data_IF_347830705267
#
_entry.id   IF_347830705267
#
_cell.length_a   1.000
_cell.length_b   1.000
_cell.length_c   1.000
_cell.angle_alpha   90.00
_cell.angle_beta   90.00
_cell.angle_gamma   90.00
#
_symmetry.space_group_name_H-M   'P 1'
#
loop_
_entity.id
_entity.type
_entity.pdbx_description
1 polymer ?
#
# COMPACT_ATOMS: atom_id res chain seq x y z
N UNK A 1 8.24 -17.51 35.07
CA UNK A 1 8.13 -16.41 34.40
C UNK A 1 7.78 -15.16 35.59
N UNK A 2 8.86 -14.07 35.90
CA UNK A 2 8.47 -13.26 36.92
C UNK A 2 8.05 -11.91 36.24
N UNK A 3 7.20 -11.06 36.78
CA UNK A 3 6.72 -9.85 36.05
C UNK A 3 7.82 -8.31 36.44
N UNK A 4 8.22 -7.89 35.57
CA UNK A 4 9.06 -7.01 35.47
C UNK A 4 8.45 -5.78 35.88
N UNK A 5 9.31 -4.99 37.04
CA UNK A 5 8.51 -3.72 37.81
C UNK A 5 8.10 -2.08 36.77
N UNK A 6 7.36 -1.61 37.22
CA UNK A 6 6.56 -0.23 36.63
C UNK A 6 7.27 0.66 37.19
N UNK A 7 8.82 0.99 36.38
CA UNK A 7 9.28 2.13 37.26
C UNK A 7 8.78 3.17 36.85
N UNK A 8 8.36 4.12 38.18
CA UNK A 8 7.85 5.45 38.27
C UNK A 8 9.03 6.30 38.80
N UNK A 9 9.02 7.15 37.45
CA UNK A 9 9.85 8.67 37.80
C UNK A 9 9.48 9.21 36.60
N UNK A 10 8.59 10.25 36.56
CA UNK A 10 7.85 11.91 36.14
C UNK A 10 8.95 12.74 36.28
N UNK A 11 9.91 13.15 36.02
CA UNK A 11 10.51 14.25 35.90
C UNK A 11 9.37 15.71 35.55
N UNK A 12 9.03 16.40 36.97
CA UNK A 12 8.38 17.48 36.75
C UNK A 12 8.37 18.52 35.27
N UNK A 13 7.40 18.93 35.37
CA UNK A 13 7.01 20.10 33.97
C UNK A 13 8.26 21.48 33.85
N UNK A 14 9.49 21.29 33.66
CA UNK A 14 9.83 22.92 32.77
C UNK A 14 9.15 23.77 31.81
N UNK A 15 8.28 24.58 32.24
CA UNK A 15 8.05 25.10 31.00
C UNK A 15 8.62 26.28 30.03
N UNK A 16 8.42 25.75 29.07
CA UNK A 16 9.29 25.83 27.70
C UNK A 16 8.54 27.54 26.85
N UNK A 17 9.13 28.76 26.97
CA UNK A 17 8.59 29.68 26.24
C UNK A 17 8.84 29.65 24.84
N UNK A 18 7.83 29.21 23.97
CA UNK A 18 7.94 29.35 22.36
C UNK A 18 6.93 29.25 21.61
N UNK A 19 5.58 29.59 21.91
CA UNK A 19 4.22 29.10 21.01
C UNK A 19 4.26 30.90 20.05
N UNK A 20 4.85 31.24 18.85
CA UNK A 20 4.63 32.31 17.70
C UNK A 20 2.85 32.29 17.74
N UNK A 21 2.34 32.62 17.98
CA UNK A 21 0.77 32.87 17.63
C UNK A 21 0.73 32.53 15.93
N UNK A 22 0.12 31.90 15.66
CA UNK A 22 -0.16 31.60 14.32
C UNK A 22 -1.22 32.79 13.76
N UNK A 23 -1.43 33.19 12.51
CA UNK A 23 -2.53 34.47 12.33
C UNK A 23 -3.41 33.35 12.62
N UNK A 24 -4.66 33.79 12.83
CA UNK A 24 -6.02 33.15 12.65
C UNK A 24 -6.61 33.02 11.27
N UNK A 25 -6.32 31.97 10.57
CA UNK A 25 -6.75 31.25 9.38
C UNK A 25 -8.23 31.16 9.66
N UNK A 26 -8.66 31.54 8.13
CA UNK A 26 -9.97 31.29 8.39
C UNK A 26 -9.90 29.75 8.12
N UNK A 27 -11.30 28.70 8.32
CA UNK A 27 -11.44 27.15 8.16
C UNK A 27 -10.65 26.79 6.71
N UNK A 28 -11.15 27.86 5.66
CA UNK A 28 -10.87 27.16 4.33
C UNK A 28 -9.54 27.82 4.35
N UNK A 29 -8.63 28.23 4.61
CA UNK A 29 -7.54 28.44 4.93
C UNK A 29 -6.68 27.77 5.61
N UNK A 30 -6.85 26.81 6.65
CA UNK A 30 -6.65 25.75 7.55
C UNK A 30 -6.40 24.53 6.54
N UNK A 31 -7.50 24.21 6.07
CA UNK A 31 -7.92 23.25 5.10
C UNK A 31 -7.11 23.13 3.84
N UNK A 32 -7.04 24.30 3.18
CA UNK A 32 -6.02 24.18 2.19
C UNK A 32 -4.67 23.91 2.53
N UNK A 33 -4.06 24.46 3.83
CA UNK A 33 -2.79 23.95 4.01
C UNK A 33 -2.80 22.15 4.39
N UNK A 34 -4.05 21.78 4.75
CA UNK A 34 -3.96 19.87 5.15
C UNK A 34 -4.45 19.85 3.48
N UNK A 35 -4.57 19.66 2.57
CA UNK A 35 -4.63 19.63 1.50
C UNK A 35 -2.96 19.52 0.47
N UNK A 36 -2.76 20.72 1.09
CA UNK A 36 -1.14 20.39 0.34
C UNK A 36 -0.32 18.95 0.85
N UNK A 37 -0.55 19.22 2.38
CA UNK A 37 0.22 17.74 2.70
C UNK A 37 -0.41 16.40 1.87
N UNK A 38 -1.51 16.07 1.52
CA UNK A 38 -1.95 15.22 1.29
C UNK A 38 -1.36 14.55 -0.72
N UNK A 39 -0.39 15.17 -0.68
CA UNK A 39 0.48 15.17 -2.00
C UNK A 39 1.85 14.77 -2.09
N UNK A 40 1.63 13.48 -2.67
CA UNK A 40 2.91 12.56 -2.47
C UNK A 40 3.80 12.88 -4.08
N UNK A 41 4.46 13.85 -4.42
CA UNK A 41 5.24 14.31 -5.01
C UNK A 41 6.93 14.50 -5.35
N UNK A 42 6.91 13.83 -6.72
CA UNK A 42 8.76 13.35 -6.56
C UNK A 42 9.44 14.92 -6.60
N UNK A 43 8.67 15.70 -7.17
CA UNK A 43 9.76 16.98 -6.84
C UNK A 43 8.49 18.22 -6.11
N UNK A 44 9.86 19.18 -5.81
CA UNK A 44 8.29 19.86 -5.19
C UNK A 44 7.58 20.57 -5.89
N UNK A 45 6.09 20.80 -5.17
CA UNK A 45 5.09 21.31 -5.69
C UNK A 45 4.72 22.33 -4.66
N UNK A 46 3.86 23.46 -5.29
CA UNK A 46 2.91 24.30 -4.94
C UNK A 46 1.40 23.80 -4.86
N UNK A 47 0.79 23.75 -3.69
CA UNK A 47 -0.76 23.47 -3.95
C UNK A 47 -1.38 24.26 -3.40
N UNK A 48 -2.33 24.54 -4.42
CA UNK A 48 -3.32 25.51 -3.75
C UNK A 48 -5.22 24.99 -4.07
N UNK A 49 -5.67 25.20 -2.81
CA UNK A 49 -7.72 24.63 -3.29
C UNK A 49 -8.22 25.59 -2.76
N UNK A 50 -9.08 26.35 -3.90
CA UNK A 50 -10.23 26.93 -4.04
C UNK A 50 -11.57 26.54 -4.05
N UNK A 51 -12.54 26.70 -2.90
CA UNK A 51 -14.05 26.50 -3.09
C UNK A 51 -14.92 26.91 -4.56
N UNK A 52 -15.45 26.28 -5.20
CA UNK A 52 -16.24 26.63 -5.82
C UNK A 52 -17.85 26.39 -6.07
N UNK A 53 -19.05 27.46 -6.72
CA UNK A 53 -20.10 27.30 -6.65
C UNK A 53 -20.16 25.36 -6.58
N UNK A 54 -19.87 24.71 -7.24
CA UNK A 54 -20.50 23.09 -7.63
C UNK A 54 -19.11 22.58 -7.52
N UNK A 55 -18.69 22.62 -6.21
CA UNK A 55 -17.63 21.53 -5.81
C UNK A 55 -16.22 22.07 -5.40
N UNK A 56 -15.20 22.16 -6.00
CA UNK A 56 -13.50 22.61 -5.53
C UNK A 56 -12.86 22.44 -6.66
N UNK A 57 -11.35 23.50 -6.73
CA UNK A 57 -10.40 23.51 -7.91
C UNK A 57 -9.42 23.03 -7.21
N UNK A 58 -8.41 22.28 -7.41
CA UNK A 58 -7.05 22.09 -6.90
C UNK A 58 -6.35 22.49 -7.92
N UNK A 59 -5.29 23.39 -7.81
CA UNK A 59 -4.05 23.33 -8.57
C UNK A 59 -2.49 23.15 -8.27
N UNK A 60 -2.18 22.33 -9.15
CA UNK A 60 -0.36 21.86 -8.42
C UNK A 60 0.30 22.41 -9.38
N UNK A 61 1.62 23.61 -8.84
CA UNK A 61 2.34 23.81 -10.25
C UNK A 61 3.71 22.96 -9.32
N UNK A 62 4.61 22.88 -10.42
CA UNK A 62 5.99 22.04 -10.26
C UNK A 62 6.96 23.13 -10.35
N UNK A 63 7.79 23.78 -9.64
CA UNK A 63 9.15 24.31 -10.30
C UNK A 63 10.03 23.85 -10.99
N UNK A 64 10.24 22.13 -11.34
CA UNK A 64 10.54 21.41 -12.35
C UNK A 64 9.24 21.09 -13.20
N UNK A 65 9.73 21.19 -14.51
CA UNK A 65 8.67 19.95 -15.47
C UNK A 65 8.17 18.19 -15.21
N UNK A 66 7.35 18.04 -14.75
CA UNK A 66 7.02 16.06 -14.58
C UNK A 66 7.88 15.94 -16.33
N UNK A 67 8.63 14.67 -15.99
CA UNK A 67 8.87 13.68 -17.26
C UNK A 67 8.82 12.34 -16.38
N UNK A 68 8.09 11.35 -17.40
CA UNK A 68 7.73 10.38 -17.38
C UNK A 68 7.22 9.85 -15.78
N UNK A 69 6.10 10.90 -15.31
CA UNK A 69 4.85 10.45 -14.19
C UNK A 69 3.79 10.74 -14.98
N UNK A 70 3.19 9.44 -13.83
CA UNK A 70 1.29 9.45 -13.39
C UNK A 70 1.06 9.57 -12.64
N UNK A 71 0.03 10.30 -12.46
CA UNK A 71 -1.28 10.92 -11.36
C UNK A 71 -2.25 9.56 -10.62
N UNK A 72 -1.90 9.67 -9.39
CA UNK A 72 -3.08 8.61 -8.95
C UNK A 72 -3.57 9.95 -7.89
N UNK A 73 -5.25 9.92 -8.15
CA UNK A 73 -6.52 10.44 -7.35
C UNK A 73 -6.81 9.58 -7.00
N UNK A 74 -7.19 9.39 -5.62
CA UNK A 74 -7.74 8.71 -4.42
C UNK A 74 -8.96 9.39 -4.16
N UNK A 75 -10.30 9.19 -4.37
CA UNK A 75 -11.65 9.97 -4.30
C UNK A 75 -12.13 8.86 -3.43
N UNK A 76 -12.29 9.54 -1.90
CA UNK A 76 -13.95 8.72 -0.91
C UNK A 76 -14.50 9.50 -0.46
N UNK A 77 -16.03 10.04 -1.86
CA UNK A 77 -16.72 10.86 -1.52
C UNK A 77 -18.18 10.32 -0.96
N UNK A 78 -18.51 10.79 -0.05
CA UNK A 78 -20.11 10.60 0.39
C UNK A 78 -20.80 10.88 -0.49
N UNK A 79 -21.01 11.39 -1.90
CA UNK A 79 -21.47 11.75 -2.31
C UNK A 79 -20.68 11.44 -4.00
N UNK A 80 -21.36 11.30 -4.75
CA UNK A 80 -21.31 11.09 -6.59
C UNK A 80 -20.69 12.30 -7.28
N UNK A 81 -19.84 11.93 -7.41
CA UNK A 81 -19.54 13.75 -8.38
C UNK A 81 -18.43 13.68 -10.03
N UNK A 82 -17.81 14.35 -10.43
CA UNK A 82 -17.36 14.02 -11.49
C UNK A 82 -15.53 14.92 -11.24
N UNK A 83 -15.03 14.30 -11.75
CA UNK A 83 -13.70 14.61 -11.68
C UNK A 83 -12.65 15.02 -12.94
N UNK A 84 -12.52 16.24 -13.32
CA UNK A 84 -11.96 16.68 -14.50
C UNK A 84 -10.20 17.43 -13.96
N UNK A 85 -9.74 17.04 -15.41
CA UNK A 85 -7.94 17.40 -14.86
C UNK A 85 -7.78 18.14 -15.90
N UNK A 86 -6.60 18.97 -16.12
CA UNK A 86 -5.88 19.80 -16.99
C UNK A 86 -4.55 19.71 -16.65
N UNK A 87 -4.22 19.05 -17.82
CA UNK A 87 -2.17 19.16 -17.58
C UNK A 87 -1.95 19.97 -18.66
N UNK A 88 -1.33 21.52 -17.91
CA UNK A 88 -1.12 22.74 -18.55
C UNK A 88 -2.43 22.89 -19.35
N UNK A 89 -1.85 22.54 -20.84
CA UNK A 89 -3.14 23.11 -21.94
C UNK A 89 -4.20 21.75 -22.27
N UNK A 90 -3.53 20.74 -21.68
CA UNK A 90 -4.51 19.29 -21.88
C UNK A 90 -5.31 19.44 -21.04
N UNK A 91 -6.60 18.65 -21.91
CA UNK A 91 -8.09 18.75 -21.24
C UNK A 91 -8.10 17.34 -20.70
N UNK A 92 -8.16 16.39 -19.71
CA UNK A 92 -8.96 15.34 -19.54
C UNK A 92 -10.14 15.67 -19.08
N UNK A 93 -11.22 14.80 -20.17
CA UNK A 93 -12.72 14.77 -19.68
C UNK A 93 -12.98 14.83 -18.74
N UNK A 94 -14.17 14.95 -17.99
CA UNK A 94 -14.82 14.67 -16.56
C UNK A 94 -15.13 13.05 -16.69
N UNK A 95 -14.15 12.73 -15.34
CA UNK A 95 -14.19 11.64 -15.13
C UNK A 95 -15.38 10.89 -13.44
N UNK A 96 -16.35 10.35 -13.93
CA UNK A 96 -17.07 10.19 -12.91
C UNK A 96 -16.90 9.34 -11.86
N UNK A 97 -17.31 9.54 -10.44
CA UNK A 97 -17.06 8.72 -9.74
C UNK A 97 -18.77 8.62 -8.62
N UNK A 98 -18.37 7.63 -7.67
CA UNK A 98 -19.25 7.41 -6.95
C UNK A 98 -19.32 7.68 -5.42
N UNK A 99 -20.15 6.82 -4.33
CA UNK A 99 -19.91 6.94 -3.30
C UNK A 99 -18.74 6.39 -2.88
N UNK A 100 -18.09 5.10 -3.22
CA UNK A 100 -17.44 4.43 -3.00
C UNK A 100 -15.79 4.58 -3.51
N UNK A 101 -15.20 4.55 -2.75
CA UNK A 101 -13.86 4.70 -3.16
C UNK A 101 -12.76 4.65 -4.46
N UNK A 102 -12.85 5.52 -5.06
CA UNK A 102 -12.04 4.87 -6.63
C UNK A 102 -10.89 5.50 -6.42
N UNK A 103 -9.65 5.02 -6.83
CA UNK A 103 -8.64 5.68 -7.61
C UNK A 103 -8.64 5.73 -9.17
N UNK A 104 -8.25 7.15 -9.34
CA UNK A 104 -8.42 7.21 -11.00
C UNK A 104 -6.73 7.63 -11.47
N UNK A 105 -6.24 7.05 -12.15
CA UNK A 105 -4.86 6.98 -12.66
C UNK A 105 -4.66 7.82 -14.70
N UNK A 106 -4.20 8.90 -14.37
CA UNK A 106 -3.87 10.02 -15.30
C UNK A 106 -2.20 9.90 -15.67
N UNK A 107 -2.20 9.66 -17.33
CA UNK A 107 -0.56 9.58 -17.75
C UNK A 107 -0.50 11.14 -17.77
N UNK A 108 0.63 11.64 -17.41
CA UNK A 108 1.09 13.14 -17.65
C UNK A 108 2.27 13.33 -18.33
N UNK A 109 1.76 13.65 -19.53
CA UNK A 109 2.76 14.41 -20.55
C UNK A 109 3.50 14.92 -19.70
N UNK A 110 5.15 14.50 -20.64
CA UNK A 110 6.43 14.85 -20.38
C UNK A 110 6.27 16.60 -20.74
N UNK A 111 7.14 17.21 -19.63
CA UNK A 111 7.17 18.57 -19.62
C UNK A 111 6.13 19.41 -19.03
N UNK A 112 5.08 18.81 -18.62
CA UNK A 112 3.94 18.92 -17.93
C UNK A 112 4.34 19.74 -16.49
N UNK A 113 4.26 21.18 -16.29
CA UNK A 113 4.54 22.06 -15.30
C UNK A 113 3.45 22.63 -14.27
N UNK A 114 1.84 22.07 -14.81
CA UNK A 114 0.80 22.56 -13.76
C UNK A 114 -0.24 21.59 -14.15
N UNK A 115 -1.00 21.01 -12.89
CA UNK A 115 -1.90 20.24 -12.95
C UNK A 115 -3.07 21.00 -12.47
N UNK A 116 -4.40 20.79 -12.94
CA UNK A 116 -5.62 21.66 -12.51
C UNK A 116 -6.14 20.52 -12.26
N UNK A 117 -7.20 19.97 -10.97
CA UNK A 117 -8.24 19.31 -10.74
C UNK A 117 -9.17 19.87 -10.37
N UNK A 118 -9.93 19.97 -11.27
CA UNK A 118 -11.44 20.56 -11.42
C UNK A 118 -12.72 19.43 -10.57
N UNK A 119 -13.21 19.19 -9.33
CA UNK A 119 -13.88 18.09 -9.20
C UNK A 119 -15.61 18.83 -8.87
N UNK A 120 -16.59 18.21 -9.36
CA UNK A 120 -17.87 18.34 -9.07
C UNK A 120 -18.27 17.30 -8.73
N UNK A 121 -19.43 17.64 -7.59
CA UNK A 121 -20.48 16.59 -7.07
C UNK A 121 -20.96 17.73 -5.32
N UNK A 122 -21.83 17.69 -4.84
CA UNK A 122 -22.96 18.37 -4.80
C UNK A 122 -22.09 18.97 -3.51
N UNK A 123 -21.43 20.07 -3.12
CA UNK A 123 -21.47 21.45 -2.01
C UNK A 123 -21.38 20.64 -0.77
N UNK A 124 -20.63 20.37 0.36
CA UNK A 124 -20.73 20.28 1.22
C UNK A 124 -21.57 21.23 2.13
N UNK A 125 -23.26 21.11 2.30
CA UNK A 125 -24.24 21.61 2.99
C UNK A 125 -22.91 22.10 3.84
N UNK A 126 -22.02 21.68 4.90
CA UNK A 126 -21.41 21.94 6.17
C UNK A 126 -20.46 21.99 5.45
N UNK A 127 -19.09 22.96 5.33
CA UNK A 127 -17.84 22.56 5.31
C UNK A 127 -17.48 21.81 6.60
N UNK A 128 -18.11 21.55 7.70
CA UNK A 128 -17.22 20.51 8.47
C UNK A 128 -17.49 19.24 7.80
N UNK A 129 -18.15 18.93 6.60
CA UNK A 129 -18.56 17.54 5.99
C UNK A 129 -17.09 17.26 5.13
N UNK A 130 -16.31 15.72 5.65
CA UNK A 130 -14.83 15.04 5.04
C UNK A 130 -15.26 15.46 3.66
N UNK A 131 -13.92 15.62 3.14
CA UNK A 131 -13.40 15.72 1.25
C UNK A 131 -13.25 14.79 1.25
N UNK A 132 -13.98 14.82 0.03
CA UNK A 132 -13.90 13.70 -0.74
C UNK A 132 -11.91 13.13 -1.40
N UNK A 133 -11.17 14.01 -1.50
CA UNK A 133 -10.03 13.38 -1.61
C UNK A 133 -9.59 12.75 -0.50
N UNK A 134 -9.03 11.60 -0.45
CA UNK A 134 -7.78 10.95 0.21
C UNK A 134 -6.79 10.71 0.15
N UNK A 135 -5.93 10.60 -1.53
CA UNK A 135 -4.56 11.30 -1.26
C UNK A 135 -4.61 11.61 -2.79
N UNK A 136 -3.72 12.36 -2.96
CA UNK A 136 -3.08 12.17 -4.67
C UNK A 136 -1.81 12.13 -4.58
N UNK A 137 -1.26 11.18 -5.56
CA UNK A 137 0.27 10.67 -6.04
C UNK A 137 0.62 10.94 -7.13
N UNK A 138 1.95 11.51 -7.38
CA UNK A 138 2.54 11.69 -8.88
C UNK A 138 3.96 10.82 -8.44
N UNK A 139 3.78 9.87 -9.53
CA UNK A 139 4.96 8.70 -9.38
C UNK A 139 5.66 8.28 -10.84
N UNK A 140 6.96 7.75 -10.58
CA UNK A 140 7.29 7.69 -12.16
C UNK A 140 6.41 6.83 -13.28
N UNK A 141 5.76 6.95 -14.37
CA UNK A 141 5.61 5.74 -15.31
C UNK A 141 5.79 4.40 -14.93
N UNK A 142 7.50 4.56 -14.66
CA UNK A 142 7.82 2.97 -14.39
C UNK A 142 7.64 2.05 -13.54
N UNK A 143 6.84 2.62 -12.50
CA UNK A 143 6.38 1.96 -11.27
C UNK A 143 5.09 1.80 -11.91
N UNK A 144 4.24 3.08 -12.63
CA UNK A 144 2.78 2.29 -12.99
C UNK A 144 2.92 1.23 -14.29
N UNK A 145 3.80 1.56 -15.18
CA UNK A 145 3.82 0.51 -16.19
C UNK A 145 4.51 -0.99 -15.27
N UNK A 146 5.22 -0.49 -13.85
CA UNK A 146 5.61 -1.92 -13.55
C UNK A 146 3.31 -2.38 -12.27
N UNK A 147 3.08 -1.78 -12.46
CA UNK A 147 1.61 -1.38 -11.90
C UNK A 147 0.39 -1.77 -13.16
N UNK A 148 1.02 -1.76 -14.51
CA UNK A 148 -0.03 -1.88 -15.55
C UNK A 148 0.28 -2.63 -16.25
N UNK A 149 1.52 -3.30 -16.66
CA UNK A 149 2.45 -4.25 -16.87
C UNK A 149 1.62 -5.62 -15.96
N UNK A 150 0.76 -5.50 -14.76
CA UNK A 150 0.15 -5.99 -14.12
C UNK A 150 -1.41 -6.56 -14.63
N UNK A 151 -1.92 -6.16 -15.32
CA UNK A 151 -3.42 -6.63 -16.12
C UNK A 151 -3.12 -7.30 -17.07
N UNK A 152 -1.99 -7.36 -18.04
CA UNK A 152 -1.65 -8.00 -18.89
C UNK A 152 -1.71 -9.85 -19.21
N UNK A 153 -2.11 -10.38 -20.05
CA UNK A 153 -2.39 -11.91 -20.58
C UNK A 153 -1.19 -12.21 -21.16
N UNK A 154 0.12 -11.38 -21.22
CA UNK A 154 1.19 -11.58 -22.11
C UNK A 154 2.49 -12.49 -20.99
N UNK A 155 2.70 -13.62 -21.59
CA UNK A 155 4.27 -14.00 -20.78
C UNK A 155 4.89 -12.89 -19.70
N UNK A 156 5.55 -13.52 -18.73
CA UNK A 156 6.66 -12.11 -18.17
C UNK A 156 7.85 -12.93 -19.05
N UNK A 157 8.33 -11.58 -19.77
CA UNK A 157 9.29 -11.54 -20.39
C UNK A 157 10.70 -11.54 -19.40
N UNK A 158 11.02 -11.55 -17.96
CA UNK A 158 12.16 -11.59 -17.25
C UNK A 158 11.27 -11.55 -15.86
N UNK A 159 12.67 -11.90 -15.14
CA UNK A 159 12.02 -12.46 -13.70
C UNK A 159 11.36 -11.25 -12.66
N UNK A 160 11.85 -10.03 -13.16
CA UNK A 160 11.33 -8.79 -12.32
C UNK A 160 9.85 -8.84 -13.08
N UNK A 161 9.07 -9.00 -13.93
CA UNK A 161 7.83 -8.97 -15.04
C UNK A 161 7.26 -10.27 -14.20
N UNK A 162 8.07 -11.21 -13.95
CA UNK A 162 7.18 -12.47 -12.83
C UNK A 162 7.04 -12.07 -11.79
N UNK A 163 8.24 -11.93 -11.37
CA UNK A 163 8.07 -11.65 -9.36
C UNK A 163 6.77 -10.19 -9.22
N UNK A 164 6.78 -9.35 -10.44
CA UNK A 164 5.61 -8.44 -10.50
C UNK A 164 3.94 -8.90 -10.24
N UNK A 165 3.45 -9.99 -11.04
CA UNK A 165 2.60 -10.92 -11.02
C UNK A 165 2.12 -11.78 -9.60
N UNK A 166 3.27 -11.75 -8.48
CA UNK A 166 3.09 -11.73 -6.86
C UNK A 166 2.53 -10.49 -5.96
N UNK A 167 1.60 -10.98 -5.16
CA UNK A 167 1.64 -10.15 -3.97
C UNK A 167 1.42 -10.65 -2.45
N UNK A 168 2.65 -10.24 -2.12
CA UNK A 168 2.75 -10.42 -0.64
C UNK A 168 1.75 -10.55 0.43
N UNK A 169 1.30 -11.75 1.04
CA UNK A 169 0.01 -11.30 1.82
C UNK A 169 0.78 -11.59 3.24
N UNK A 170 2.19 -11.54 3.28
CA UNK A 170 2.80 -10.96 4.64
C UNK A 170 3.59 -12.51 5.42
N UNK A 171 3.14 -12.85 6.96
CA UNK A 171 4.26 -13.75 7.84
C UNK A 171 5.36 -13.06 7.93
N UNK A 172 6.33 -12.55 6.97
CA UNK A 172 7.38 -12.11 7.76
C UNK A 172 7.85 -11.20 6.19
N UNK A 173 9.08 -10.29 6.32
CA UNK A 173 9.42 -9.74 5.27
C UNK A 173 10.42 -10.66 3.78
N UNK A 174 10.38 -12.07 4.02
CA UNK A 174 11.43 -12.84 3.04
C UNK A 174 10.44 -12.40 2.16
N UNK A 175 9.48 -12.67 1.31
CA UNK A 175 9.01 -12.88 -0.14
C UNK A 175 9.52 -11.54 -0.79
N UNK A 176 9.30 -10.06 0.14
CA UNK A 176 8.96 -8.91 -0.20
C UNK A 176 10.52 -8.52 -0.61
N UNK A 177 11.53 -9.58 0.33
CA UNK A 177 12.82 -9.00 0.05
C UNK A 177 13.45 -10.05 -1.60
N UNK A 178 12.65 -11.21 -1.41
CA UNK A 178 12.83 -11.92 -2.96
C UNK A 178 12.56 -11.15 -3.74
N UNK A 179 11.22 -10.57 -3.72
CA UNK A 179 10.52 -9.79 -5.45
C UNK A 179 11.93 -8.62 -5.52
N UNK A 180 12.34 -8.03 -4.55
CA UNK A 180 13.25 -6.84 -4.46
C UNK A 180 15.10 -7.28 -4.98
N UNK A 181 15.02 -8.36 -4.83
CA UNK A 181 16.20 -9.29 -5.53
C UNK A 181 16.32 -9.25 -6.94
N UNK A 182 14.96 -9.87 -7.64
CA UNK A 182 14.84 -10.17 -8.84
C UNK A 182 13.98 -8.64 -9.51
N UNK A 183 14.09 -7.36 -8.87
CA UNK A 183 14.42 -6.07 -9.38
C UNK A 183 12.85 -5.88 -9.12
N UNK A 184 12.06 -6.46 -8.80
CA UNK A 184 10.62 -5.65 -8.03
C UNK A 184 10.48 -5.26 -6.73
N UNK A 185 9.85 -3.94 -7.15
CA UNK A 185 9.32 -3.48 -5.65
C UNK A 185 8.07 -3.17 -5.68
N UNK A 186 7.22 -3.72 -5.47
CA UNK A 186 5.76 -3.70 -5.31
C UNK A 186 5.08 -2.93 -4.59
N UNK A 187 4.31 -2.35 -4.61
CA UNK A 187 3.41 -1.73 -3.39
C UNK A 187 2.72 -2.31 -3.00
N UNK A 188 2.60 -3.12 -1.68
CA UNK A 188 1.13 -3.84 -1.40
C UNK A 188 0.91 -3.71 -0.13
N UNK A 189 -0.16 -4.05 0.95
CA UNK A 189 -0.41 -3.84 1.95
C UNK A 189 0.10 -4.59 2.92
N UNK A 190 0.64 -5.76 2.78
CA UNK A 190 1.52 -6.49 3.53
C UNK A 190 2.32 -7.25 3.48
N UNK A 191 2.92 -6.05 2.45
CA UNK A 191 4.88 -6.51 2.10
C UNK A 191 5.63 -6.25 3.41
N UNK A 192 6.39 -7.10 3.45
CA UNK A 192 7.14 -6.84 5.03
C UNK A 192 6.15 -6.36 5.95
N UNK A 193 5.39 -7.18 6.14
CA UNK A 193 4.55 -7.52 7.14
C UNK A 193 4.36 -8.67 7.58
N UNK A 194 4.34 -9.08 8.94
CA UNK A 194 3.82 -9.66 10.51
C UNK A 194 2.70 -9.75 10.42
N UNK A 195 1.92 -10.84 9.56
CA UNK A 195 0.07 -10.84 9.58
C UNK A 195 -0.04 -12.50 10.11
N UNK A 196 -0.72 -12.81 11.15
CA UNK A 196 -1.62 -14.11 10.50
C UNK A 196 -2.52 -14.24 9.94
N UNK A 197 -2.73 -15.55 9.33
CA UNK A 197 -3.79 -15.68 8.05
C UNK A 197 -4.94 -15.12 8.48
N UNK A 198 -5.43 -15.31 9.86
CA UNK A 198 -7.09 -15.33 10.45
C UNK A 198 -6.91 -13.63 10.31
N UNK A 199 -5.84 -12.84 10.64
CA UNK A 199 -6.28 -11.18 10.91
C UNK A 199 -6.46 -10.98 8.93
N UNK A 200 -5.45 -11.86 7.87
CA UNK A 200 -5.45 -11.46 6.24
C UNK A 200 -7.37 -11.76 6.11
N UNK A 201 -7.68 -13.03 6.62
CA UNK A 201 -9.07 -13.28 6.00
C UNK A 201 -10.29 -12.10 6.94
N UNK A 202 -9.76 -11.64 7.82
CA UNK A 202 -10.58 -10.82 8.67
C UNK A 202 -10.46 -9.19 8.19
N UNK A 203 -9.37 -8.85 7.71
CA UNK A 203 -9.61 -7.63 6.45
C UNK A 203 -10.19 -7.86 5.06
N UNK A 204 -9.82 -9.23 4.54
CA UNK A 204 -10.80 -9.67 3.38
C UNK A 204 -12.13 -9.19 3.75
N UNK A 205 -12.93 -9.69 4.60
CA UNK A 205 -14.27 -10.11 5.12
C UNK A 205 -14.65 -8.46 5.25
N UNK A 206 -13.90 -7.33 5.91
CA UNK A 206 -14.75 -6.10 5.99
C UNK A 206 -14.18 -5.34 4.91
N UNK A 207 -13.54 -5.62 3.79
CA UNK A 207 -13.04 -4.82 3.12
C UNK A 207 -11.85 -3.61 3.65
N UNK A 208 -11.10 -3.82 4.62
CA UNK A 208 -10.51 -2.95 5.42
C UNK A 208 -10.96 -1.63 5.95
N UNK A 209 -11.87 -1.83 5.65
CA UNK A 209 -13.04 -0.29 6.51
C UNK A 209 -12.86 0.16 7.70
N UNK A 210 -11.90 1.21 7.81
CA UNK A 210 -11.74 2.26 8.81
C UNK A 210 -10.15 1.68 9.43
N UNK A 211 -9.59 1.50 7.99
CA UNK A 211 -7.61 1.20 8.46
C UNK A 211 -7.40 2.23 8.56
N UNK A 212 -7.87 3.50 8.47
CA UNK A 212 -7.12 4.78 8.48
C UNK A 212 -8.04 5.74 9.98
N UNK A 213 -8.69 4.53 10.37
CA UNK A 213 -9.54 5.35 11.47
C UNK A 213 -9.08 5.17 12.88
N UNK A 214 -7.97 3.82 12.96
CA UNK A 214 -7.62 3.20 14.38
C UNK A 214 -6.86 4.10 14.86
N UNK A 215 -7.00 5.00 15.51
CA UNK A 215 -6.40 5.80 16.20
C UNK A 215 -4.93 6.17 15.79
N UNK A 216 -4.10 6.97 16.79
CA UNK A 216 -2.28 6.78 15.82
C UNK A 216 -2.16 5.43 15.58
N UNK A 217 -1.94 5.51 13.98
CA UNK A 217 -0.94 4.08 14.08
C UNK A 217 0.11 4.20 14.76
N UNK A 218 0.47 3.29 15.61
CA UNK A 218 1.27 2.89 16.44
C UNK A 218 2.98 3.19 16.43
N UNK A 219 3.83 4.08 15.95
CA UNK A 219 5.27 4.43 15.17
C UNK A 219 6.20 4.41 16.29
N UNK A 220 6.95 3.13 16.33
CA UNK A 220 7.76 2.52 17.55
C UNK A 220 9.65 3.04 16.86
N UNK A 221 10.03 3.05 17.55
CA UNK A 221 11.47 2.85 17.16
C UNK A 221 12.07 1.97 17.21
N UNK A 222 13.06 0.62 16.17
CA UNK A 222 13.62 -0.43 16.86
C UNK A 222 15.15 -0.11 16.23
N UNK A 223 16.16 -0.84 17.44
CA UNK A 223 17.88 -0.75 17.02
C UNK A 223 17.70 -1.83 16.38
N UNK A 224 18.48 -2.14 15.24
CA UNK A 224 18.66 -2.75 14.26
C UNK A 224 19.93 -3.27 14.44
N UNK A 225 20.42 -4.83 14.18
CA UNK A 225 21.57 -5.04 13.75
C UNK A 225 23.07 -4.48 13.29
N UNK A 226 22.57 -3.38 12.19
CA UNK A 226 23.58 -2.52 11.98
C UNK A 226 24.02 -1.33 13.13
N UNK A 227 23.07 -0.81 14.08
CA UNK A 227 23.25 0.20 14.65
C UNK A 227 22.47 1.03 14.88
N UNK A 228 21.44 1.24 13.50
CA UNK A 228 20.74 2.09 13.14
C UNK A 228 19.38 1.88 13.75
N UNK A 229 18.33 2.97 13.85
CA UNK A 229 17.23 3.19 14.67
C UNK A 229 16.23 3.65 13.50
N UNK A 230 15.25 2.31 13.27
CA UNK A 230 14.25 2.28 12.08
C UNK A 230 12.75 2.32 12.87
N UNK A 231 11.74 3.31 12.12
CA UNK A 231 10.40 2.98 12.39
C UNK A 231 9.64 1.95 11.94
N UNK A 232 8.75 1.37 12.94
CA UNK A 232 8.13 0.69 12.97
C UNK A 232 6.53 0.87 13.05
N UNK A 233 6.06 0.54 12.34
CA UNK A 233 4.05 0.57 12.21
C UNK A 233 3.55 -0.67 12.60
N UNK A 234 2.74 0.22 13.63
CA UNK A 234 1.69 -1.09 14.24
C UNK A 234 0.12 -0.35 13.64
N UNK A 235 -0.73 -0.96 13.01
CA UNK A 235 -1.73 -0.85 12.55
C UNK A 235 -2.64 -1.59 13.15
N UNK A 236 -3.64 -1.66 14.19
CA UNK A 236 -4.38 -2.23 15.28
C UNK A 236 -5.33 -2.61 14.97
N UNK A 237 -6.42 -2.28 14.09
CA UNK A 237 -7.68 -2.79 13.83
C UNK A 237 -7.29 -4.39 12.75
N UNK A 238 -6.31 -4.16 12.62
CA UNK A 238 -5.94 -5.37 11.17
C UNK A 238 -4.82 -6.17 11.50
N UNK A 239 -3.84 -5.86 12.63
CA UNK A 239 -3.04 -6.25 13.31
C UNK A 239 -1.86 -6.20 12.29
N UNK A 240 -1.60 -5.43 11.41
CA UNK A 240 -0.28 -5.01 10.50
C UNK A 240 0.43 -4.52 11.20
N UNK A 241 1.83 -5.67 11.43
CA UNK A 241 2.90 -4.44 11.93
C UNK A 241 4.01 -5.28 10.55
N UNK A 242 4.46 -3.84 10.26
CA UNK A 242 5.68 -3.93 9.18
C UNK A 242 6.69 -2.52 9.66
N UNK A 243 8.06 -3.00 9.30
CA UNK A 243 9.40 -1.99 8.96
C UNK A 243 8.82 -1.52 8.20
N UNK A 244 9.05 0.26 8.33
CA UNK A 244 9.08 1.03 7.26
C UNK A 244 10.48 1.47 6.59
N UNK A 245 11.31 0.69 6.52
CA UNK A 245 12.47 0.95 6.21
C UNK A 245 13.12 2.47 6.47
N UNK A 246 12.68 3.25 6.94
CA UNK A 246 12.62 4.36 7.19
C UNK A 246 13.83 4.99 8.56
N UNK A 247 14.91 5.27 8.57
CA UNK A 247 15.49 5.57 9.57
C UNK A 247 14.96 6.76 10.53
N UNK A 248 15.36 6.58 11.86
CA UNK A 248 14.49 7.66 12.78
C UNK A 248 15.56 9.27 12.84
N UNK A 249 16.23 9.15 12.18
CA UNK A 249 17.21 10.44 12.19
C UNK A 249 16.51 11.04 10.94
N UNK A 250 16.21 10.48 9.76
CA UNK A 250 16.23 11.06 8.63
C UNK A 250 14.09 11.58 8.31
N UNK A 251 13.44 11.18 9.40
CA UNK A 251 12.07 11.45 9.30
C UNK A 251 11.74 11.29 10.50
N UNK A 252 11.04 12.64 11.17
CA UNK A 252 9.88 12.77 12.73
C UNK A 252 9.27 11.71 12.72
N UNK A 253 9.07 11.49 14.12
CA UNK A 253 7.83 10.53 14.48
C UNK A 253 6.17 11.15 13.53
N UNK A 254 5.83 12.38 13.99
CA UNK A 254 4.75 13.16 13.00
C UNK A 254 4.40 12.36 12.15
N UNK A 255 5.93 13.33 11.05
CA UNK A 255 5.69 12.78 9.69
C UNK A 255 5.37 11.76 9.22
N UNK A 256 6.62 10.46 10.41
CA UNK A 256 5.82 9.23 10.11
C UNK A 256 4.37 8.21 10.30
N UNK A 257 3.53 9.00 11.25
CA UNK A 257 2.98 9.20 11.77
C UNK A 257 1.69 9.30 10.61
N UNK A 258 1.77 10.43 9.91
CA UNK A 258 1.04 11.07 9.04
C UNK A 258 1.20 10.41 7.63
N UNK A 259 1.97 9.66 7.31
CA UNK A 259 2.45 8.88 6.16
C UNK A 259 1.88 7.67 6.21
N UNK A 260 2.19 7.22 7.43
CA UNK A 260 1.13 5.91 7.56
C UNK A 260 -0.15 5.76 7.70
N UNK A 261 -1.06 6.49 8.28
CA UNK A 261 -2.49 7.27 8.15
C UNK A 261 -2.71 7.19 6.62
N UNK A 262 -2.03 8.22 5.47
CA UNK A 262 -2.31 8.38 4.15
C UNK A 262 -2.09 6.74 3.67
N UNK A 263 -0.96 6.20 3.57
CA UNK A 263 -0.32 5.15 2.73
C UNK A 263 -1.50 4.11 3.19
N UNK A 264 -1.43 3.68 4.41
CA UNK A 264 -2.94 2.47 4.39
C UNK A 264 -3.76 2.28 3.66
N UNK A 265 -4.91 3.32 3.70
CA UNK A 265 -6.26 3.13 2.89
C UNK A 265 -5.82 2.75 1.18
N UNK A 266 -4.66 3.32 0.85
CA UNK A 266 -4.20 3.48 -0.86
C UNK A 266 -3.87 1.65 -1.00
N UNK A 267 -3.05 1.01 0.31
CA UNK A 267 -2.31 -0.06 0.02
C UNK A 267 -3.73 -1.10 0.06
N UNK A 268 -4.86 -0.65 1.53
CA UNK A 268 -5.75 -1.64 1.11
C UNK A 268 -7.06 -1.54 0.05
N UNK A 269 -7.11 -0.46 -0.43
CA UNK A 269 -7.95 -0.58 -1.59
C UNK A 269 -7.58 -1.27 -2.91
N UNK A 270 -5.87 -0.48 -3.19
CA UNK A 270 -5.20 -1.88 -3.88
C UNK A 270 -5.36 -3.26 -4.19
N UNK A 271 -4.64 -3.29 -2.93
CA UNK A 271 -5.55 -4.94 -2.35
C UNK A 271 -6.26 -5.37 -2.60
N UNK A 272 -7.50 -4.82 -2.31
CA UNK A 272 -9.17 -5.30 -2.30
C UNK A 272 -9.54 -5.16 -4.19
N UNK A 273 -8.43 -4.26 -5.02
CA UNK A 273 -8.61 -4.80 -6.13
C UNK A 273 -8.13 -5.47 -7.32
N UNK A 274 -6.52 -5.97 -6.51
CA UNK A 274 -5.79 -7.73 -6.80
C UNK A 274 -7.26 -8.63 -6.68
N UNK A 275 -7.49 -8.47 -5.61
CA UNK A 275 -8.65 -9.84 -4.90
C UNK A 275 -10.07 -9.65 -5.99
N UNK A 276 -10.49 -8.63 -6.68
CA UNK A 276 -11.56 -8.61 -7.84
C UNK A 276 -10.90 -8.90 -8.80
N UNK A 277 -9.64 -8.82 -9.34
CA UNK A 277 -9.31 -8.91 -10.54
C UNK A 277 -8.79 -9.97 -10.98
N UNK A 278 -8.12 -10.62 -9.69
CA UNK A 278 -7.25 -12.00 -9.92
C UNK A 278 -6.08 -11.95 -10.93
N UNK A 279 -5.63 -10.78 -11.32
CA UNK A 279 -4.42 -10.26 -12.04
C UNK A 279 -3.08 -11.13 -11.80
N UNK A 280 -3.25 -10.98 -10.48
CA UNK A 280 -1.91 -11.59 -9.61
C UNK A 280 -2.06 -12.50 -8.94
N UNK A 281 -1.18 -13.58 -8.23
CA UNK A 281 -1.69 -14.79 -7.44
C UNK A 281 -0.95 -13.95 -5.93
N UNK A 282 -1.53 -14.31 -5.11
CA UNK A 282 -1.26 -13.92 -3.44
C UNK A 282 -0.33 -15.03 -3.09
N UNK A 283 0.97 -14.57 -2.45
CA UNK A 283 1.66 -15.34 -1.69
C UNK A 283 1.60 -15.38 -0.55
N UNK A 284 0.97 -16.63 0.02
CA UNK A 284 1.56 -16.53 2.21
C UNK A 284 2.51 -17.63 2.32
N UNK A 285 3.34 -17.52 2.66
CA UNK A 285 4.74 -18.24 3.52
C UNK A 285 4.36 -18.18 4.59
N UNK A 286 4.49 -19.31 5.41
CA UNK A 286 4.74 -19.68 6.81
C UNK A 286 5.36 -20.84 6.98
N UNK A 287 5.56 -21.50 8.13
CA UNK A 287 6.78 -22.19 8.69
C UNK A 287 6.31 -23.56 8.47
N UNK A 288 4.66 -23.83 8.74
CA UNK A 288 3.96 -25.02 8.84
C UNK A 288 2.87 -25.30 7.32
N UNK A 289 2.73 -25.99 6.87
CA UNK A 289 1.10 -26.26 6.21
C UNK A 289 0.34 -25.38 6.78
N UNK A 290 -0.65 -24.74 6.21
CA UNK A 290 -2.26 -24.36 6.56
C UNK A 290 -3.17 -25.48 7.08
N UNK A 291 -3.85 -25.58 8.13
CA UNK A 291 -4.64 -26.75 8.10
C UNK A 291 -5.76 -26.84 7.02
N UNK A 292 -6.41 -27.94 6.39
CA UNK A 292 -7.54 -27.37 5.31
C UNK A 292 -8.55 -26.75 5.76
N UNK A 293 -8.97 -26.70 7.18
CA UNK A 293 -9.76 -25.66 7.35
C UNK A 293 -9.93 -24.29 6.62
N UNK A 294 -8.35 -23.69 7.25
CA UNK A 294 -7.36 -22.95 6.60
C UNK A 294 -7.87 -22.70 5.07
N UNK A 295 -7.37 -23.48 4.40
CA UNK A 295 -7.03 -23.42 3.20
C UNK A 295 -8.74 -23.35 2.59
N UNK A 296 -9.66 -23.85 2.79
CA UNK A 296 -10.99 -23.83 2.40
C UNK A 296 -11.69 -22.55 2.74
N UNK A 297 -10.91 -22.48 4.06
CA UNK A 297 -11.93 -20.45 4.75
C UNK A 297 -10.66 -19.82 3.42
N UNK A 298 -9.77 -19.74 2.94
CA UNK A 298 -8.72 -18.99 1.71
C UNK A 298 -9.51 -18.85 0.29
N UNK A 299 -10.07 -20.52 0.34
CA UNK A 299 -10.53 -20.26 -1.34
C UNK A 299 -12.19 -19.48 -1.23
N UNK A 300 -12.89 -19.86 -0.11
CA UNK A 300 -13.86 -19.59 -0.37
C UNK A 300 -14.22 -17.39 -0.51
N UNK A 301 -13.07 -17.09 0.77
CA UNK A 301 -12.92 -15.76 0.38
C UNK A 301 -12.70 -15.39 -0.82
N UNK A 302 -11.40 -15.87 -1.26
CA UNK A 302 -11.16 -15.01 -2.76
C UNK A 302 -12.15 -15.23 -3.94
N UNK A 303 -12.59 -16.87 -4.02
CA UNK A 303 -13.76 -16.71 -4.73
C UNK A 303 -15.51 -15.75 -4.65
N UNK A 304 -15.34 -15.40 -2.85
CA UNK A 304 -16.27 -14.68 -2.99
C UNK A 304 -15.94 -13.29 -3.66
N UNK A 305 -14.66 -12.53 -3.33
CA UNK A 305 -14.20 -11.43 -3.47
C UNK A 305 -13.52 -11.25 -5.23
N UNK A 306 -13.58 -12.24 -6.15
CA UNK A 306 -13.26 -12.01 -7.51
C UNK A 306 -12.42 -13.10 -7.93
N UNK A 307 -11.81 -13.20 -8.80
CA UNK A 307 -11.03 -14.56 -9.53
C UNK A 307 -9.16 -14.60 -8.67
N UNK A 308 -9.27 -14.08 -7.90
CA UNK A 308 -7.94 -13.79 -6.97
C UNK A 308 -7.53 -15.57 -6.85
N UNK A 309 -6.00 -15.69 -6.95
CA UNK A 309 -5.50 -17.34 -6.51
C UNK A 309 -4.73 -16.65 -5.71
N UNK A 310 -4.14 -18.01 -4.70
CA UNK A 310 -3.24 -17.91 -4.09
C UNK A 310 -2.45 -19.04 -3.89
N UNK A 311 -0.76 -18.74 -3.54
CA UNK A 311 0.14 -19.63 -3.74
C UNK A 311 0.52 -19.67 -1.83
N UNK A 312 0.23 -20.92 -1.10
CA UNK A 312 0.84 -21.07 0.36
C UNK A 312 1.96 -21.70 0.23
N UNK A 313 3.19 -21.02 1.02
CA UNK A 313 4.14 -21.49 0.69
C UNK A 313 4.78 -21.94 1.94
N UNK A 314 5.52 -23.62 2.24
CA UNK A 314 6.28 -24.12 3.69
C UNK A 314 7.15 -24.69 3.03
N UNK A 315 8.08 -24.55 4.38
CA UNK A 315 9.73 -25.68 3.72
C UNK A 315 9.34 -26.98 3.89
N UNK A 316 10.14 -27.89 3.12
CA UNK A 316 10.04 -29.41 3.04
C UNK A 316 11.81 -29.61 2.70
N UNK A 317 12.53 -29.52 3.84
CA UNK A 317 13.92 -30.21 3.68
C UNK A 317 14.15 -31.47 2.99
N UNK A 318 13.34 -32.09 2.67
CA UNK A 318 13.73 -33.50 2.01
C UNK A 318 13.21 -33.45 0.73
N UNK A 319 12.87 -32.31 0.27
CA UNK A 319 13.03 -31.97 -1.02
C UNK A 319 13.62 -30.52 -1.58
N UNK A 320 14.45 -31.47 -2.71
CA UNK A 320 16.06 -30.03 -3.07
C UNK A 320 15.05 -28.89 -4.32
N UNK A 321 14.09 -29.86 -4.82
CA UNK A 321 13.40 -28.98 -5.71
C UNK A 321 12.32 -28.18 -5.42
N UNK A 322 11.76 -26.82 -5.73
CA UNK A 322 10.34 -26.50 -5.26
C UNK A 322 9.17 -27.64 -6.17
N UNK A 323 8.45 -27.64 -4.98
CA UNK A 323 7.34 -28.08 -6.02
C UNK A 323 5.73 -27.34 -5.57
N UNK A 324 5.08 -27.87 -6.24
CA UNK A 324 3.73 -27.04 -6.30
C UNK A 324 2.36 -28.11 -6.42
N UNK A 325 1.05 -27.93 -5.81
CA UNK A 325 0.31 -28.96 -5.66
C UNK A 325 -1.16 -28.35 -6.26
N UNK A 326 -1.96 -28.04 -6.73
CA UNK A 326 -3.28 -27.60 -5.82
C UNK A 326 -4.14 -28.24 -5.25
N UNK A 327 -4.72 -27.49 -4.17
CA UNK A 327 -5.13 -28.05 -3.25
C UNK A 327 -6.30 -27.42 -2.72
N UNK A 328 -7.13 -26.42 -3.86
CA UNK A 328 -8.04 -25.77 -3.69
C UNK A 328 -8.52 -25.48 -5.27
N UNK A 329 -9.74 -25.13 -5.65
CA UNK A 329 -10.03 -24.31 -7.22
C UNK A 329 -8.95 -22.94 -7.59
N UNK A 330 -8.92 -22.22 -6.35
CA UNK A 330 -8.15 -21.02 -6.14
C UNK A 330 -6.73 -21.11 -5.34
N UNK A 331 -6.26 -22.22 -4.87
CA UNK A 331 -5.28 -22.27 -3.83
C UNK A 331 -4.40 -23.51 -4.14
N UNK A 332 -3.04 -23.10 -4.39
CA UNK A 332 -2.14 -24.54 -4.79
C UNK A 332 -1.21 -24.13 -3.14
N UNK A 333 -0.58 -25.13 -2.76
CA UNK A 333 0.77 -25.56 -2.01
C UNK A 333 1.77 -25.26 -2.81
N UNK A 334 3.00 -25.06 -2.50
CA UNK A 334 4.21 -24.89 -2.59
C UNK A 334 4.96 -25.09 -1.29
N UNK A 335 6.30 -25.89 -2.24
CA UNK A 335 6.76 -26.34 -1.13
C UNK A 335 8.55 -26.03 -1.44
N UNK A 336 9.56 -25.37 -0.82
CA UNK A 336 10.88 -24.87 -1.18
C UNK A 336 11.46 -25.48 -0.01
N UNK A 337 13.34 -26.20 -0.31
CA UNK A 337 13.69 -26.69 0.48
C UNK A 337 14.28 -25.95 2.10
N UNK A 338 14.27 -24.97 2.08
CA UNK A 338 14.21 -23.86 3.24
C UNK A 338 13.73 -22.30 3.12
N UNK A 339 13.85 -22.03 3.58
CA UNK A 339 13.23 -20.36 4.33
C UNK A 339 14.12 -19.71 4.85
N UNK A 340 14.54 -18.59 4.52
CA UNK A 340 15.93 -17.53 5.03
C UNK A 340 15.64 -17.47 6.77
N UNK A 341 16.87 -17.38 7.19
CA UNK A 341 17.20 -17.32 9.04
C UNK A 341 16.34 -15.85 9.16
N UNK A 342 15.35 -16.14 10.09
CA UNK A 342 14.52 -15.05 10.45
C UNK A 342 15.61 -13.67 10.81
N UNK A 343 16.47 -13.78 11.39
CA UNK A 343 17.48 -12.79 12.34
C UNK A 343 18.34 -12.77 10.71
N UNK A 344 18.18 -12.95 9.86
CA UNK A 344 19.59 -12.80 8.52
C UNK A 344 18.97 -12.74 7.72
N UNK A 345 17.57 -12.32 7.54
CA UNK A 345 16.64 -12.59 5.84
C UNK A 345 17.12 -12.06 5.07
N UNK A 346 17.86 -10.75 4.95
CA UNK A 346 18.70 -10.13 3.67
C UNK A 346 19.95 -10.85 3.28
N UNK A 347 20.76 -11.97 3.90
CA UNK A 347 21.63 -12.40 3.95
C UNK A 347 21.53 -14.01 3.52
N UNK A 348 20.91 -14.42 3.89
CA UNK A 348 20.27 -15.70 4.17
C UNK A 348 18.99 -16.23 2.44
N UNK A 349 19.12 -15.14 2.37
CA UNK A 349 17.67 -14.92 1.33
C UNK A 349 18.38 -16.24 0.02
N UNK A 350 16.81 -17.22 -0.08
CA UNK A 350 17.15 -17.95 -1.28
C UNK A 350 16.39 -17.90 -2.80
N UNK A 351 16.49 -15.93 -3.62
CA UNK A 351 15.76 -16.23 -5.04
C UNK A 351 15.63 -17.56 -6.13
N UNK A 352 16.98 -18.15 -5.86
CA UNK A 352 17.22 -19.94 -7.15
C UNK A 352 16.25 -20.42 -6.21
N UNK A 353 15.45 -20.59 -4.97
CA UNK A 353 14.55 -21.62 -4.66
C UNK A 353 12.79 -21.19 -5.32
N UNK A 354 12.85 -19.73 -5.21
CA UNK A 354 11.39 -18.73 -5.00
C UNK A 354 11.06 -19.08 -6.72
N UNK A 355 12.22 -18.26 -7.69
CA UNK A 355 11.91 -18.28 -9.02
C UNK A 355 11.25 -19.46 -9.76
N UNK A 356 11.79 -20.80 -9.62
CA UNK A 356 11.15 -21.91 -9.81
C UNK A 356 9.68 -21.93 -9.67
N UNK A 357 9.58 -21.50 -8.53
CA UNK A 357 8.16 -21.82 -7.47
C UNK A 357 7.09 -21.10 -8.28
N UNK A 358 7.66 -20.09 -8.45
CA UNK A 358 6.74 -18.52 -8.95
C UNK A 358 6.66 -19.41 -10.12
N UNK A 359 7.41 -19.55 -11.37
CA UNK A 359 7.12 -20.04 -12.32
C UNK A 359 6.07 -21.76 -12.71
N UNK A 360 6.63 -22.19 -11.79
CA UNK A 360 5.39 -23.65 -11.69
C UNK A 360 4.27 -22.69 -11.30
N UNK A 361 3.98 -22.35 -10.40
CA UNK A 361 2.72 -21.52 -9.63
C UNK A 361 2.27 -20.34 -10.87
N UNK A 362 2.51 -19.70 -11.36
CA UNK A 362 2.01 -19.26 -12.38
C UNK A 362 1.22 -19.99 -14.02
N UNK A 363 2.32 -21.12 -14.30
CA UNK A 363 1.54 -22.21 -14.78
C UNK A 363 0.75 -23.23 -14.34
N UNK A 364 0.68 -23.25 -13.43
CA UNK A 364 -0.70 -24.18 -12.32
C UNK A 364 -1.77 -23.57 -12.31
N UNK A 365 -2.16 -21.85 -11.78
CA UNK A 365 -2.73 -21.46 -11.88
C UNK A 365 -3.45 -20.81 -12.58
N UNK A 366 -3.17 -20.58 -13.90
CA UNK A 366 -3.30 -19.96 -15.49
C UNK A 366 -4.05 -21.03 -16.19
N UNK A 367 -3.66 -22.06 -15.42
CA UNK A 367 -4.50 -23.55 -16.37
C UNK A 367 -5.78 -23.37 -15.58
N UNK A 368 -6.81 -23.19 -16.58
CA UNK A 368 -8.23 -23.99 -16.15
C UNK A 368 -8.65 -25.11 -15.85
N UNK A 369 -9.73 -25.20 -14.78
CA UNK A 369 -9.47 -26.49 -14.17
C UNK A 369 -10.25 -27.80 -15.24
#
# INVERSE_FOLDING_TARGET
MTPLPLNANRPSAASFPFLHERPSWSAAQQWAAEWVQLIEAPVPCRASAMPTPQGWTLTLAFGTPLTGQCLDVFIQSPQPGTLSLRLDHEGVGPVPFSQEAACFNFPIPDGTSTIVMDMQGAAPADPATLLPFRSIRIMPRAIEAATMLQTGTAAPQNDRDLALRFVSLGDNCEFGIVQRRLGADPLDLYRFSAVPIAWILYGFDRGFAGIDQSGPHEVTEQLQGDGNRYWYVYQREYRIQFESGVRCDTKSLADMRRDSLRRMPFLAWRLMDTLRSGDRILVFRRETPLHPAEISALSHRLAALGSAQALVVHPDPTQDNPTIQRVARNVANGTIASFADPTRVVDTIRPDLWLPLMQQAQTLLSSPL
#
